data_IF_390722930559
#
_entry.id   IF_390722930559
#
_cell.length_a   1.000
_cell.length_b   1.000
_cell.length_c   1.000
_cell.angle_alpha   90.00
_cell.angle_beta   90.00
_cell.angle_gamma   90.00
#
_symmetry.space_group_name_H-M   'P 1'
#
loop_
_entity.id
_entity.type
_entity.pdbx_description
1 polymer ?
#
# COMPACT_ATOMS: atom_id res chain seq x y z
N UNK A 1 -11.18 -14.32 17.25
CA UNK A 1 -11.17 -13.29 16.35
C UNK A 1 -12.24 -12.91 16.57
N UNK A 2 -12.18 -11.49 15.68
CA UNK A 2 -13.15 -10.16 16.02
C UNK A 2 -13.69 -11.18 14.23
N UNK A 3 -14.75 -11.40 13.81
CA UNK A 3 -15.69 -11.87 12.74
C UNK A 3 -15.25 -10.82 11.45
N UNK A 4 -15.29 -9.45 11.02
CA UNK A 4 -14.91 -8.22 10.39
C UNK A 4 -14.01 -8.17 10.61
N UNK A 5 -12.98 -8.45 11.24
CA UNK A 5 -11.06 -8.63 11.02
C UNK A 5 -10.78 -9.95 9.55
N UNK A 6 -11.32 -11.64 10.35
CA UNK A 6 -11.19 -12.11 9.48
C UNK A 6 -11.79 -12.14 8.00
N UNK A 7 -12.68 -12.04 7.75
CA UNK A 7 -13.69 -11.34 6.51
C UNK A 7 -12.81 -10.26 5.98
N UNK A 8 -12.68 -9.18 6.86
CA UNK A 8 -11.47 -8.08 5.87
C UNK A 8 -10.56 -8.69 5.11
N UNK A 9 -9.84 -9.68 5.80
CA UNK A 9 -8.38 -10.72 5.51
C UNK A 9 -8.96 -11.55 4.43
N UNK A 10 -10.04 -12.14 4.36
CA UNK A 10 -10.47 -13.05 2.70
C UNK A 10 -10.81 -11.69 1.86
N UNK A 11 -11.29 -10.66 2.04
CA UNK A 11 -11.28 -9.65 0.92
C UNK A 11 -9.72 -9.44 0.37
N UNK A 12 -9.04 -9.02 1.29
CA UNK A 12 -7.97 -8.99 0.84
C UNK A 12 -7.04 -9.99 0.06
N UNK A 13 -6.86 -11.50 1.04
CA UNK A 13 -6.85 -12.37 -0.35
C UNK A 13 -7.18 -13.08 -1.16
N UNK A 14 -8.60 -12.58 -2.07
CA UNK A 14 -9.14 -12.41 -2.85
C UNK A 14 -8.72 -11.39 -4.01
N UNK A 15 -8.56 -10.59 -3.52
CA UNK A 15 -7.83 -9.40 -4.38
C UNK A 15 -6.58 -9.44 -4.91
N UNK A 16 -5.61 -10.31 -3.77
CA UNK A 16 -4.30 -10.34 -4.01
C UNK A 16 -4.25 -11.50 -5.05
N UNK A 17 -5.40 -12.37 -5.11
CA UNK A 17 -5.48 -13.65 -5.96
C UNK A 17 -5.29 -12.54 -7.23
N UNK A 18 -6.15 -11.60 -7.59
CA UNK A 18 -6.17 -11.10 -9.09
C UNK A 18 -4.66 -10.66 -9.01
N UNK A 19 -4.06 -9.61 -8.49
CA UNK A 19 -3.27 -9.34 -8.76
C UNK A 19 -2.14 -10.46 -8.98
N UNK A 20 -1.97 -11.88 -8.39
CA UNK A 20 -0.79 -12.62 -8.78
C UNK A 20 -1.82 -13.25 -10.27
N UNK A 21 -2.77 -13.20 -10.64
CA UNK A 21 -3.58 -13.72 -11.82
C UNK A 21 -2.81 -12.85 -12.85
N UNK A 22 -2.67 -11.06 -12.83
CA UNK A 22 -2.21 -10.30 -13.70
C UNK A 22 -0.95 -10.21 -13.78
N UNK A 23 0.31 -10.73 -13.31
CA UNK A 23 1.56 -10.79 -13.12
C UNK A 23 2.23 -12.71 -12.32
N UNK A 24 1.77 -13.57 -12.65
CA UNK A 24 1.88 -14.88 -12.09
C UNK A 24 3.57 -15.29 -12.06
N UNK A 25 4.15 -14.99 -12.79
CA UNK A 25 5.37 -15.59 -13.02
C UNK A 25 6.58 -14.60 -12.55
N UNK A 26 6.68 -13.06 -12.77
CA UNK A 26 7.50 -11.90 -11.73
C UNK A 26 6.62 -11.15 -10.56
N UNK A 27 5.62 -11.25 -10.55
CA UNK A 27 5.05 -10.22 -9.88
C UNK A 27 5.08 -8.89 -10.17
N UNK A 28 4.26 -8.27 -9.11
CA UNK A 28 4.41 -6.71 -9.34
C UNK A 28 5.90 -6.08 -8.82
N UNK A 29 6.67 -6.71 -8.88
CA UNK A 29 8.01 -6.12 -7.79
C UNK A 29 8.28 -6.03 -6.71
N UNK A 30 9.47 -5.58 -6.00
CA UNK A 30 9.49 -5.47 -4.95
C UNK A 30 8.65 -4.00 -4.31
N UNK A 31 7.68 -4.21 -2.91
CA UNK A 31 7.04 -3.11 -2.77
C UNK A 31 5.56 -2.79 -3.86
N UNK A 32 5.55 -3.31 -4.97
CA UNK A 32 4.52 -3.75 -5.91
C UNK A 32 2.80 -4.02 -4.86
N UNK A 33 2.75 -4.52 -4.04
CA UNK A 33 1.85 -4.77 -3.04
C UNK A 33 0.89 -3.49 -2.56
N UNK A 34 2.11 -3.05 -1.89
CA UNK A 34 1.02 -1.79 -1.13
C UNK A 34 1.00 -0.41 -2.43
N UNK A 35 1.62 -0.64 -3.46
CA UNK A 35 1.96 0.31 -4.79
C UNK A 35 1.08 -0.41 -5.62
N UNK A 36 -0.07 -1.30 -5.85
CA UNK A 36 -0.86 -1.61 -6.66
C UNK A 36 -2.33 -2.31 -5.81
N UNK A 37 -2.33 -2.92 -4.89
CA UNK A 37 -3.58 -3.88 -4.25
C UNK A 37 -4.89 -2.47 -4.25
N UNK A 38 -4.79 -1.38 -3.70
CA UNK A 38 -6.01 -0.82 -3.88
C UNK A 38 -6.48 -0.57 -5.15
N UNK A 39 -5.40 -0.39 -6.20
CA UNK A 39 -6.04 -0.34 -7.67
C UNK A 39 -6.98 -1.50 -8.31
N UNK A 40 -5.79 -2.45 -8.12
CA UNK A 40 -6.89 -4.14 -7.72
C UNK A 40 -8.10 -4.35 -7.12
N UNK A 41 -7.99 -3.38 -6.08
CA UNK A 41 -9.34 -3.23 -4.97
C UNK A 41 -10.48 -2.77 -6.07
N UNK A 42 -10.24 -1.32 -6.22
CA UNK A 42 -10.86 -0.31 -7.01
C UNK A 42 -11.83 -1.41 -7.98
N UNK A 43 -11.22 -1.85 -9.09
CA UNK A 43 -11.40 -2.87 -10.05
C UNK A 43 -12.12 -3.84 -9.64
N UNK A 44 -11.68 -4.38 -8.93
CA UNK A 44 -12.88 -5.79 -8.40
C UNK A 44 -14.48 -5.31 -7.69
N UNK A 45 -14.52 -4.34 -7.26
CA UNK A 45 -15.43 -3.22 -6.55
C UNK A 45 -16.28 -2.98 -8.10
N UNK A 46 -15.52 -2.27 -9.27
CA UNK A 46 -16.43 -1.58 -10.16
C UNK A 46 -16.94 -2.67 -11.31
N UNK A 47 -16.09 -3.94 -11.29
CA UNK A 47 -16.75 -5.08 -11.69
C UNK A 47 -17.62 -5.33 -11.68
N UNK A 48 -18.47 -5.29 -10.78
CA UNK A 48 -20.18 -5.54 -9.70
C UNK A 48 -19.52 -6.57 -9.03
N UNK A 49 -18.02 -7.18 -8.72
CA UNK A 49 -17.64 -8.02 -7.60
C UNK A 49 -17.86 -7.95 -6.25
N UNK A 50 -17.59 -8.53 -5.07
CA UNK A 50 -18.01 -8.09 -4.12
C UNK A 50 -19.00 -8.12 -3.10
N UNK A 51 -19.53 -8.89 -2.11
CA UNK A 51 -20.12 -8.39 -0.92
C UNK A 51 -21.13 -7.23 -0.29
N UNK A 52 -21.85 -6.91 -0.04
CA UNK A 52 -21.62 -5.29 0.99
C UNK A 52 -21.08 -5.35 1.99
N UNK A 53 -20.57 -6.63 2.68
CA UNK A 53 -19.94 -7.20 3.60
C UNK A 53 -18.34 -6.82 3.30
N UNK A 54 -18.07 -6.83 2.16
CA UNK A 54 -16.74 -6.73 1.19
C UNK A 54 -16.38 -5.33 1.27
N UNK A 55 -17.38 -4.96 0.71
CA UNK A 55 -17.66 -3.33 0.70
C UNK A 55 -16.99 -2.39 1.91
N UNK A 56 -18.27 -2.96 2.73
CA UNK A 56 -18.10 -2.19 3.87
C UNK A 56 -17.23 -3.04 4.85
N UNK A 57 -16.06 -3.84 4.38
CA UNK A 57 -14.78 -3.99 4.99
C UNK A 57 -13.63 -2.97 4.60
N UNK A 58 -13.72 -2.93 3.17
CA UNK A 58 -12.76 -2.21 2.51
C UNK A 58 -12.43 -0.86 3.04
N UNK A 59 -11.27 -1.29 2.76
CA UNK A 59 -10.11 0.36 3.02
C UNK A 59 -9.12 0.26 2.58
N UNK A 60 -8.11 1.24 2.76
CA UNK A 60 -6.46 1.47 2.29
C UNK A 60 -6.01 0.18 2.61
N UNK A 61 -5.54 -0.45 2.15
CA UNK A 61 -4.54 -1.95 2.14
C UNK A 61 -3.06 -1.42 2.33
N UNK A 62 -2.15 -1.74 2.80
CA UNK A 62 -0.61 -1.53 2.87
C UNK A 62 -0.10 -2.87 3.03
N UNK A 63 -0.33 -3.75 3.50
CA UNK A 63 0.23 -5.22 3.69
C UNK A 63 -0.93 -6.44 3.33
N UNK A 64 -0.47 -7.55 2.71
CA UNK A 64 -1.42 -8.67 2.49
C UNK A 64 -2.05 -9.19 3.75
N UNK A 65 -1.31 -9.48 4.98
CA UNK A 65 -1.90 -10.19 6.55
C UNK A 65 -2.02 -11.63 5.85
N UNK A 66 -0.78 -12.09 4.79
CA UNK A 66 -0.03 -12.86 4.36
C UNK A 66 0.79 -13.09 4.05
N UNK A 67 2.06 -13.63 4.34
CA UNK A 67 3.27 -12.97 3.94
C UNK A 67 3.54 -13.54 2.48
N UNK A 68 2.74 -15.01 2.38
CA UNK A 68 2.94 -16.25 1.23
C UNK A 68 2.44 -15.56 -0.28
N UNK A 69 1.21 -15.16 0.15
CA UNK A 69 0.37 -14.30 -0.65
C UNK A 69 0.90 -12.97 -1.39
N UNK A 70 1.52 -12.18 -0.45
CA UNK A 70 1.72 -10.70 -0.47
C UNK A 70 3.25 -11.13 -1.15
N UNK A 71 4.72 -11.69 -1.08
CA UNK A 71 5.37 -12.28 -1.40
C UNK A 71 5.15 -12.74 -2.80
N UNK A 72 3.97 -13.96 -3.14
CA UNK A 72 4.07 -14.39 -4.35
C UNK A 72 3.25 -13.29 -5.54
N UNK A 73 2.40 -11.92 -4.99
CA UNK A 73 1.75 -11.02 -5.95
C UNK A 73 3.29 -10.07 -6.25
N UNK A 74 4.11 -9.64 -5.02
CA UNK A 74 5.24 -9.02 -5.77
C UNK A 74 6.14 -9.62 -6.51
N UNK A 75 6.74 -10.94 -6.34
CA UNK A 75 7.53 -11.72 -6.73
C UNK A 75 7.27 -12.87 -7.89
N UNK A 76 5.89 -13.16 -7.75
CA UNK A 76 5.54 -13.98 -8.79
C UNK A 76 5.62 -15.53 -7.95
N UNK A 77 5.52 -16.70 -8.49
CA UNK A 77 5.59 -17.54 -8.20
C UNK A 77 6.84 -18.15 -8.63
N UNK A 78 7.92 -17.75 -9.52
CA UNK A 78 9.12 -18.14 -9.75
C UNK A 78 9.93 -16.98 -8.50
N UNK A 79 9.63 -15.97 -7.89
CA UNK A 79 9.68 -16.16 -6.46
C UNK A 79 9.68 -17.11 -5.33
N UNK A 80 8.46 -17.06 -5.50
CA UNK A 80 8.20 -18.31 -4.15
C UNK A 80 8.66 -19.71 -4.45
N UNK A 81 8.83 -20.15 -5.66
CA UNK A 81 10.02 -21.31 -5.66
C UNK A 81 11.32 -21.34 -5.31
N UNK A 82 11.62 -19.86 -5.74
CA UNK A 82 13.05 -19.74 -5.55
C UNK A 82 13.51 -19.63 -3.87
N UNK A 83 12.45 -19.18 -2.90
CA UNK A 83 12.48 -18.73 -1.43
C UNK A 83 12.05 -20.16 -1.13
N UNK A 84 11.05 -21.37 -1.87
CA UNK A 84 10.52 -22.17 -1.35
C UNK A 84 12.11 -23.64 -1.62
N UNK A 85 12.03 -23.28 -2.42
CA UNK A 85 13.81 -24.20 -2.51
C UNK A 85 14.88 -23.54 -1.57
N UNK A 86 15.34 -22.67 -1.75
CA UNK A 86 16.27 -22.31 -0.50
C UNK A 86 15.47 -22.83 0.74
N UNK A 87 14.31 -22.90 1.03
CA UNK A 87 14.20 -22.71 2.62
C UNK A 87 14.31 -25.14 2.52
N UNK A 88 13.92 -25.00 1.46
CA UNK A 88 14.03 -26.70 1.72
C UNK A 88 15.40 -27.25 1.41
N UNK A 89 16.74 -26.36 1.06
CA UNK A 89 18.07 -26.98 1.34
C UNK A 89 18.45 -26.82 2.48
N UNK A 90 17.70 -25.85 3.02
CA UNK A 90 18.12 -25.25 4.62
C UNK A 90 18.29 -26.56 5.35
N UNK A 91 16.48 -26.77 5.56
CA UNK A 91 16.04 -28.28 6.21
C UNK A 91 16.85 -29.44 5.67
N UNK A 92 16.73 -29.22 4.08
CA UNK A 92 18.13 -30.90 3.90
C UNK A 92 19.15 -30.62 4.39
N UNK A 93 20.00 -29.56 4.67
CA UNK A 93 21.01 -29.22 5.29
C UNK A 93 21.19 -29.66 7.29
N UNK A 94 20.13 -29.49 7.51
CA UNK A 94 19.92 -29.31 8.93
C UNK A 94 19.60 -30.87 9.61
N UNK A 95 18.71 -31.40 8.36
CA UNK A 95 18.27 -32.83 8.73
C UNK A 95 19.80 -33.63 8.48
N UNK A 96 20.56 -33.65 7.93
CA UNK A 96 21.68 -34.11 7.87
C UNK A 96 22.88 -34.35 8.98
N UNK A 97 22.86 -32.74 9.67
CA UNK A 97 23.11 -32.67 11.09
C UNK A 97 22.41 -33.24 12.20
N UNK A 98 21.21 -33.48 12.14
CA UNK A 98 20.43 -33.98 13.28
C UNK A 98 20.73 -35.60 13.10
N UNK A 99 21.45 -35.99 12.91
CA UNK A 99 21.59 -37.36 12.92
C UNK A 99 22.54 -38.16 13.80
N UNK A 100 23.42 -37.16 14.26
CA UNK A 100 24.15 -36.89 15.42
C UNK A 100 23.52 -36.48 16.88
N UNK A 101 23.04 -37.69 17.63
CA UNK A 101 22.82 -37.85 19.01
C UNK A 101 22.47 -36.81 20.03
N UNK A 102 23.88 -35.96 19.79
CA UNK A 102 23.85 -35.13 20.88
C UNK A 102 23.47 -33.43 20.51
N UNK A 103 23.04 -33.34 19.13
CA UNK A 103 22.54 -32.01 18.32
C UNK A 103 21.11 -32.21 17.84
N UNK A 104 20.75 -33.64 18.21
CA UNK A 104 18.94 -33.87 17.76
C UNK A 104 18.30 -32.66 17.96
N UNK A 105 18.54 -32.08 19.83
CA UNK A 105 17.21 -31.23 20.87
C UNK A 105 17.54 -29.77 19.98
N UNK A 106 19.02 -29.18 19.86
CA UNK A 106 18.93 -28.15 19.57
C UNK A 106 18.48 -27.60 17.84
N UNK A 107 18.62 -28.89 17.27
CA UNK A 107 18.16 -28.76 15.98
C UNK A 107 16.33 -28.85 15.62
N UNK A 108 16.06 -29.67 16.00
CA UNK A 108 14.74 -29.52 17.05
C UNK A 108 13.81 -28.41 17.41
N UNK A 109 14.61 -27.15 17.94
CA UNK A 109 14.18 -25.96 18.38
C UNK A 109 14.62 -24.76 16.97
N UNK A 110 15.60 -24.92 16.21
CA UNK A 110 15.65 -24.47 14.91
C UNK A 110 14.57 -24.89 13.82
N UNK A 111 14.33 -25.97 13.80
CA UNK A 111 13.26 -26.43 12.88
C UNK A 111 12.03 -25.83 13.93
N UNK A 112 11.88 -25.98 14.87
CA UNK A 112 10.34 -25.24 15.40
C UNK A 112 10.26 -24.11 15.22
N UNK A 113 11.04 -23.08 15.67
CA UNK A 113 11.49 -21.88 15.11
C UNK A 113 11.34 -21.51 13.97
N UNK A 114 11.59 -22.40 13.23
CA UNK A 114 11.46 -22.30 11.12
C UNK A 114 9.91 -22.19 10.99
N UNK A 115 9.48 -23.30 11.51
CA UNK A 115 7.64 -23.77 11.54
C UNK A 115 6.96 -22.64 12.15
N UNK A 116 6.90 -22.48 13.47
CA UNK A 116 6.54 -21.57 14.12
C UNK A 116 5.93 -19.62 12.91
N UNK A 117 7.44 -19.63 12.62
CA UNK A 117 7.42 -18.49 11.60
C UNK A 117 6.85 -18.31 10.37
N UNK A 118 6.90 -19.80 9.78
CA UNK A 118 5.84 -19.98 8.51
C UNK A 118 4.55 -19.67 9.13
N UNK A 119 3.70 -20.26 10.26
CA UNK A 119 2.72 -20.77 10.64
C UNK A 119 1.82 -18.85 10.71
N UNK A 120 3.28 -18.22 11.57
CA UNK A 120 2.53 -16.92 11.92
C UNK A 120 2.97 -16.01 10.46
N UNK A 121 3.69 -16.53 9.88
CA UNK A 121 3.36 -15.76 8.13
C UNK A 121 2.11 -15.80 7.41
N UNK A 122 1.53 -17.16 7.52
CA UNK A 122 0.87 -17.23 6.44
C UNK A 122 -0.59 -16.65 7.39
N UNK A 123 -0.77 -15.78 8.33
CA UNK A 123 -1.73 -15.04 8.90
C UNK A 123 -1.15 -13.50 9.40
N UNK A 124 0.29 -13.35 8.81
CA UNK A 124 0.50 -11.99 9.39
C UNK A 124 1.51 -11.51 8.01
N UNK A 125 2.06 -10.39 8.69
CA UNK A 125 3.45 -9.59 7.64
C UNK A 125 4.51 -9.81 8.60
N UNK A 126 5.28 -10.51 9.16
CA UNK A 126 6.33 -10.12 9.85
C UNK A 126 7.69 -9.43 9.35
N UNK A 127 7.76 -9.65 7.83
CA UNK A 127 8.47 -8.97 7.24
C UNK A 127 8.60 -7.89 7.22
N UNK A 128 7.61 -7.56 6.95
CA UNK A 128 6.71 -5.75 6.86
C UNK A 128 7.17 -5.20 7.93
N UNK A 129 7.74 -5.45 9.02
CA UNK A 129 8.20 -5.25 10.04
C UNK A 129 9.38 -5.18 10.69
N UNK A 130 10.42 -4.17 10.31
CA UNK A 130 11.82 -4.69 10.23
C UNK A 130 12.52 -5.34 11.36
N UNK A 131 11.97 -4.80 12.55
CA UNK A 131 12.43 -4.98 13.80
C UNK A 131 11.71 -6.81 14.06
N UNK A 132 10.76 -7.43 13.82
CA UNK A 132 10.09 -8.54 13.52
C UNK A 132 11.27 -9.66 12.35
N UNK A 133 11.67 -8.85 10.91
CA UNK A 133 12.31 -9.57 9.92
C UNK A 133 13.61 -9.80 10.55
N UNK A 134 14.45 -8.97 11.47
CA UNK A 134 15.46 -9.32 12.16
C UNK A 134 15.69 -10.46 12.58
N UNK A 135 14.25 -10.63 13.62
CA UNK A 135 14.34 -11.47 14.83
C UNK A 135 14.83 -12.95 14.47
N UNK A 136 14.51 -13.75 13.20
CA UNK A 136 14.00 -14.84 12.42
C UNK A 136 15.88 -15.00 12.24
N UNK A 137 16.50 -14.35 11.20
CA UNK A 137 17.30 -14.24 11.05
C UNK A 137 18.82 -14.46 12.23
N UNK A 138 18.57 -13.72 13.24
CA UNK A 138 19.30 -13.65 14.37
C UNK A 138 18.98 -15.00 15.55
N UNK A 139 18.49 -15.34 15.68
CA UNK A 139 17.39 -16.50 16.49
C UNK A 139 18.30 -17.61 15.38
N UNK A 140 18.28 -17.71 14.23
CA UNK A 140 18.65 -18.79 13.72
C UNK A 140 20.48 -18.97 13.70
N UNK A 141 20.85 -17.32 13.81
CA UNK A 141 22.05 -17.79 13.38
C UNK A 141 22.50 -17.58 14.80
N UNK A 142 21.85 -17.36 16.14
CA UNK A 142 22.55 -17.87 17.32
C UNK A 142 22.06 -19.28 17.35
N UNK A 143 20.98 -20.05 17.36
CA UNK A 143 21.24 -21.11 17.21
C UNK A 143 22.33 -22.21 16.52
N UNK A 144 22.44 -21.92 15.55
CA UNK A 144 23.56 -21.92 14.66
C UNK A 144 25.73 -21.81 15.30
N UNK A 145 25.50 -21.06 16.22
CA UNK A 145 26.43 -20.55 17.03
C UNK A 145 26.70 -21.90 17.59
N UNK A 146 25.48 -21.90 18.53
CA UNK A 146 25.34 -22.87 19.85
C UNK A 146 25.77 -24.21 19.35
N UNK A 147 25.17 -24.81 18.26
CA UNK A 147 25.35 -26.20 17.71
C UNK A 147 27.02 -26.10 17.55
N UNK A 148 27.58 -24.93 16.69
CA UNK A 148 29.07 -25.10 16.38
C UNK A 148 30.31 -25.42 17.43
N UNK A 149 29.56 -24.35 19.41
CA UNK A 149 30.16 -24.57 20.01
C UNK A 149 30.26 -25.90 20.57
N UNK A 150 29.27 -26.38 20.58
CA UNK A 150 29.45 -28.42 21.49
C UNK A 150 29.70 -28.69 20.51
N UNK A 151 30.10 -28.64 18.84
CA UNK A 151 30.64 -29.56 17.95
C UNK A 151 32.24 -29.47 17.82
N UNK A 152 32.77 -28.61 18.63
CA UNK A 152 34.35 -28.54 19.24
C UNK A 152 34.42 -29.83 19.27
N UNK A 153 35.47 -30.44 18.18
CA UNK A 153 36.18 -31.92 18.17
C UNK A 153 35.24 -32.96 17.00
N UNK A 154 36.01 -32.63 15.71
CA UNK A 154 36.13 -33.74 14.52
C UNK A 154 34.60 -33.36 13.88
N UNK A 155 35.13 -33.03 12.67
CA UNK A 155 35.11 -33.74 11.25
C UNK A 155 36.49 -33.56 10.88
N UNK A 156 36.69 -34.73 10.98
CA UNK A 156 37.53 -35.82 10.28
C UNK A 156 37.05 -36.44 9.16
N UNK A 157 37.01 -35.92 8.12
CA UNK A 157 36.21 -36.38 6.17
C UNK A 157 37.91 -36.83 5.82
N UNK A 158 37.80 -38.17 5.70
CA UNK A 158 39.32 -38.67 5.36
C UNK A 158 38.80 -38.05 3.44
N UNK A 159 40.16 -37.35 2.89
CA UNK A 159 40.14 -37.83 1.60
C UNK A 159 39.68 -35.66 1.20
N UNK A 160 41.18 -35.15 0.37
CA UNK A 160 41.09 -34.47 -0.59
C UNK A 160 41.35 -33.12 0.98
N UNK A 161 41.47 -33.18 2.58
CA UNK A 161 41.79 -32.31 2.98
C UNK A 161 42.15 -30.32 2.81
N UNK A 162 42.94 -30.45 1.78
CA UNK A 162 43.29 -29.10 1.70
C UNK A 162 42.43 -28.04 0.14
N UNK A 163 42.12 -28.77 -0.85
CA UNK A 163 40.64 -28.55 -1.33
C UNK A 163 39.60 -27.92 -0.53
N UNK A 164 38.96 -29.11 0.27
CA UNK A 164 37.29 -28.82 1.11
C UNK A 164 38.12 -27.74 1.99
N UNK A 165 39.54 -27.63 2.37
CA UNK A 165 39.39 -26.24 3.80
C UNK A 165 39.78 -25.04 2.84
N UNK A 166 40.36 -25.09 1.95
CA UNK A 166 40.55 -23.76 0.90
C UNK A 166 39.22 -23.42 0.43
N UNK A 167 38.20 -23.98 -0.06
CA UNK A 167 37.10 -23.84 -0.54
C UNK A 167 35.77 -23.26 0.65
N UNK A 168 36.01 -23.61 1.81
CA UNK A 168 35.44 -23.27 3.03
C UNK A 168 36.04 -21.41 4.07
N UNK A 169 37.60 -21.49 3.33
CA UNK A 169 38.04 -20.61 3.92
C UNK A 169 38.14 -18.94 2.95
N UNK A 170 37.98 -19.65 1.39
CA UNK A 170 37.40 -18.49 0.58
C UNK A 170 35.96 -18.24 1.10
N UNK A 171 34.91 -19.11 0.98
CA UNK A 171 33.71 -18.87 1.65
C UNK A 171 33.23 -18.29 2.87
N UNK A 172 33.98 -18.39 3.63
CA UNK A 172 34.30 -17.73 4.83
C UNK A 172 34.91 -16.04 4.63
N UNK A 173 36.00 -15.96 3.93
CA UNK A 173 36.38 -14.64 3.79
C UNK A 173 35.35 -13.89 3.17
N UNK A 174 34.70 -14.95 1.47
CA UNK A 174 34.10 -13.83 0.70
C UNK A 174 32.35 -13.83 1.53
N UNK A 175 31.97 -14.35 2.66
CA UNK A 175 30.93 -14.23 3.58
C UNK A 175 31.41 -13.08 4.76
N UNK A 176 32.70 -12.58 5.14
CA UNK A 176 33.13 -11.62 5.52
C UNK A 176 33.36 -10.23 4.71
N UNK A 177 34.02 -10.40 3.49
CA UNK A 177 33.94 -9.50 2.48
C UNK A 177 32.49 -8.88 2.44
N UNK A 178 31.40 -9.56 2.08
CA UNK A 178 29.70 -9.73 1.68
C UNK A 178 29.40 -8.82 2.89
N UNK A 179 29.73 -9.37 4.23
CA UNK A 179 29.13 -8.33 5.80
C UNK A 179 28.93 -7.16 5.50
N UNK A 180 31.25 -7.07 5.69
CA UNK A 180 31.29 -5.81 5.67
C UNK A 180 31.03 -4.58 4.31
N UNK A 181 30.76 -5.39 3.14
CA UNK A 181 30.67 -4.27 2.41
C UNK A 181 29.14 -3.97 2.90
N UNK A 182 28.25 -4.98 2.92
CA UNK A 182 26.90 -4.17 3.18
C UNK A 182 26.83 -3.69 4.35
N UNK A 183 27.88 -3.77 5.38
CA UNK A 183 27.89 -2.71 6.71
C UNK A 183 28.41 -1.56 6.66
N UNK A 184 29.06 -1.25 5.28
CA UNK A 184 29.99 -0.11 5.12
C UNK A 184 28.71 0.90 4.03
N UNK A 185 28.07 -0.10 3.20
CA UNK A 185 26.90 0.65 2.47
C UNK A 185 25.41 1.21 3.13
N UNK A 186 25.12 0.35 4.57
CA UNK A 186 24.70 0.54 5.75
C UNK A 186 24.82 2.23 6.03
N UNK A 187 26.07 1.93 6.77
CA UNK A 187 26.73 3.35 7.14
C UNK A 187 26.73 4.64 6.37
N UNK A 188 27.16 4.36 5.24
CA UNK A 188 26.57 5.42 3.85
C UNK A 188 25.67 5.70 4.14
N UNK A 189 24.40 4.71 3.61
CA UNK A 189 22.89 4.98 3.36
C UNK A 189 22.21 6.20 4.90
N UNK A 190 22.61 5.62 6.01
CA UNK A 190 22.65 5.62 7.31
C UNK A 190 22.43 7.59 7.22
N UNK A 191 24.30 7.85 6.88
CA UNK A 191 25.06 9.32 6.76
C UNK A 191 24.43 9.99 5.80
N UNK A 192 23.75 9.35 4.46
CA UNK A 192 23.32 10.20 3.37
C UNK A 192 22.24 10.33 4.04
N UNK A 193 21.23 9.68 4.22
CA UNK A 193 19.74 9.52 4.15
C UNK A 193 19.16 10.52 5.37
N UNK A 194 20.24 10.31 6.57
CA UNK A 194 19.66 10.99 7.86
C UNK A 194 19.74 12.50 7.45
N UNK A 195 20.21 13.00 7.63
CA UNK A 195 20.11 14.45 6.93
C UNK A 195 18.59 14.95 6.05
N UNK A 196 18.70 14.73 5.00
CA UNK A 196 18.00 14.07 4.41
C UNK A 196 16.17 13.85 4.67
N UNK A 197 16.15 12.97 5.84
CA UNK A 197 15.17 12.41 6.46
C UNK A 197 14.76 13.37 7.42
N UNK A 198 15.47 14.02 8.54
CA UNK A 198 15.32 14.91 8.95
C UNK A 198 14.40 16.55 8.12
N UNK A 199 14.86 16.65 7.32
CA UNK A 199 14.34 17.84 6.20
C UNK A 199 12.67 17.61 5.81
N UNK A 200 12.80 16.27 5.64
CA UNK A 200 11.56 15.57 5.07
C UNK A 200 10.41 15.83 6.71
N UNK A 201 10.81 15.30 7.28
CA UNK A 201 10.29 15.28 8.89
C UNK A 201 9.83 17.00 8.80
N UNK A 202 10.39 17.47 8.51
CA UNK A 202 10.53 19.31 9.35
C UNK A 202 9.40 19.73 8.00
N UNK A 203 9.61 19.23 6.96
CA UNK A 203 8.29 19.59 5.78
C UNK A 203 7.55 18.87 5.86
N UNK A 204 7.32 18.04 6.93
CA UNK A 204 5.70 17.53 7.19
C UNK A 204 5.52 18.21 8.59
N UNK A 205 6.10 18.64 9.67
CA UNK A 205 5.55 19.23 10.54
C UNK A 205 5.15 20.68 9.97
N UNK A 206 5.86 21.40 9.23
CA UNK A 206 5.31 22.36 8.38
C UNK A 206 4.64 22.68 7.81
N UNK A 207 3.83 21.29 7.16
CA UNK A 207 2.42 21.00 6.53
C UNK A 207 1.39 21.16 7.30
N UNK A 208 1.77 19.87 8.32
CA UNK A 208 0.71 20.32 9.66
C UNK A 208 0.32 20.65 10.30
N UNK A 209 0.98 21.90 10.34
CA UNK A 209 0.96 23.75 10.70
C UNK A 209 0.70 25.10 9.86
N UNK A 210 0.10 24.14 8.80
CA UNK A 210 -0.46 24.96 7.64
C UNK A 210 0.98 25.71 7.12
N UNK A 211 1.91 25.73 7.22
CA UNK A 211 3.04 26.80 6.71
C UNK A 211 3.43 25.91 5.40
N UNK A 212 2.50 26.10 4.67
CA UNK A 212 2.41 25.45 3.19
C UNK A 212 3.72 25.68 2.52
N UNK A 213 3.93 27.33 2.60
CA UNK A 213 5.10 27.80 1.82
C UNK A 213 6.31 27.39 1.79
N UNK A 214 6.84 27.10 3.49
CA UNK A 214 7.69 26.46 4.36
C UNK A 214 7.87 25.05 3.31
N UNK A 215 6.87 24.17 3.95
CA UNK A 215 6.76 23.04 3.52
C UNK A 215 6.87 22.73 2.11
N UNK A 216 6.16 23.10 1.25
CA UNK A 216 6.78 23.04 -0.25
C UNK A 216 7.78 23.54 -0.70
N UNK A 217 8.66 24.68 0.15
CA UNK A 217 9.74 24.64 -0.57
C UNK A 217 10.74 23.78 0.09
N UNK A 218 10.78 22.88 1.15
CA UNK A 218 11.69 21.98 1.64
C UNK A 218 11.11 20.71 0.31
N UNK A 219 9.75 20.09 0.19
CA UNK A 219 9.54 19.22 -0.74
C UNK A 219 10.15 19.76 -1.65
N UNK A 220 10.09 20.47 -2.74
CA UNK A 220 10.92 21.05 -3.73
C UNK A 220 12.26 20.93 -3.62
N UNK A 221 12.94 20.91 -2.74
CA UNK A 221 14.60 21.10 -2.49
C UNK A 221 14.58 19.13 -2.81
N UNK A 222 13.82 18.19 -1.59
CA UNK A 222 14.04 17.27 -1.36
C UNK A 222 13.59 15.99 -2.96
N UNK A 223 12.67 16.41 -3.74
CA UNK A 223 12.35 16.34 -4.51
C UNK A 223 13.06 15.28 -5.49
N UNK A 224 14.58 15.26 -5.82
CA UNK A 224 15.64 14.87 -6.94
C UNK A 224 15.87 13.09 -6.03
N UNK A 225 16.03 13.47 -4.91
CA UNK A 225 16.28 12.12 -4.00
C UNK A 225 14.90 11.35 -3.97
N UNK A 226 14.15 11.41 -3.28
CA UNK A 226 12.34 10.95 -3.37
C UNK A 226 11.65 11.24 -4.22
N UNK A 227 11.85 11.34 -5.62
CA UNK A 227 10.68 11.18 -6.11
C UNK A 227 10.62 9.77 -6.87
N UNK A 228 10.81 8.71 -6.05
CA UNK A 228 10.58 7.84 -6.58
C UNK A 228 10.15 6.87 -5.13
N UNK A 229 9.87 7.77 -3.99
CA UNK A 229 9.21 7.58 -2.69
C UNK A 229 7.57 7.98 -2.62
N UNK A 230 6.83 7.17 -2.47
CA UNK A 230 5.28 6.86 -3.01
C UNK A 230 4.86 7.93 -1.44
N UNK A 231 4.75 7.87 -0.35
CA UNK A 231 4.51 8.83 0.62
C UNK A 231 5.37 10.08 0.72
N UNK A 232 6.54 10.64 0.32
CA UNK A 232 6.80 11.20 -0.08
C UNK A 232 6.14 12.20 -1.02
N UNK A 233 5.74 11.69 -2.17
CA UNK A 233 4.79 12.29 -3.38
C UNK A 233 3.82 12.69 -3.11
N UNK A 234 2.76 12.09 -2.37
CA UNK A 234 1.43 12.23 -1.24
C UNK A 234 1.45 13.29 -1.24
N UNK A 235 2.66 13.53 0.19
CA UNK A 235 2.73 14.07 1.29
C UNK A 235 2.98 15.91 0.55
N UNK A 236 4.03 15.90 -0.59
CA UNK A 236 4.44 17.44 -1.35
C UNK A 236 3.13 17.54 -2.15
N UNK A 237 2.43 16.70 -2.84
CA UNK A 237 1.78 17.04 -3.76
C UNK A 237 0.11 17.34 -2.66
N UNK A 238 -0.08 17.02 -1.64
CA UNK A 238 -1.17 17.61 -0.63
C UNK A 238 -0.64 18.84 -0.63
N UNK A 239 0.46 18.86 0.03
CA UNK A 239 0.56 20.21 0.31
C UNK A 239 0.98 21.42 -0.65
N UNK A 240 0.91 20.90 -1.96
CA UNK A 240 0.73 21.76 -2.63
C UNK A 240 -0.31 22.45 -3.07
N UNK A 241 -1.29 21.20 -3.30
CA UNK A 241 -2.83 21.40 -2.88
C UNK A 241 -3.17 22.13 -2.24
N UNK A 242 -3.34 22.42 -1.41
CA UNK A 242 -3.99 23.00 -0.13
C UNK A 242 -2.94 24.65 0.22
N UNK A 243 -2.18 24.68 -0.68
CA UNK A 243 -1.31 25.92 -1.23
C UNK A 243 -2.14 26.37 -2.44
N UNK A 244 -3.09 25.37 -2.81
CA UNK A 244 -3.63 26.11 -4.28
C UNK A 244 -2.41 26.40 -5.44
N UNK A 245 -1.37 25.78 -5.26
CA UNK A 245 -0.46 25.15 -6.51
C UNK A 245 -0.93 24.17 -7.40
N UNK A 246 -1.83 23.92 -7.85
CA UNK A 246 -2.61 22.86 -8.14
C UNK A 246 -1.86 22.44 -9.66
N UNK A 247 -1.08 22.74 -10.61
CA UNK A 247 -0.43 22.29 -11.58
C UNK A 247 0.86 21.53 -10.73
N UNK A 248 1.27 22.47 -9.97
CA UNK A 248 2.59 21.57 -8.75
C UNK A 248 2.07 20.25 -8.60
N UNK A 249 0.96 20.25 -7.43
CA UNK A 249 0.29 19.35 -7.27
C UNK A 249 -0.03 17.98 -8.13
N UNK A 250 -0.10 18.58 -9.14
CA UNK A 250 -0.77 17.38 -9.95
C UNK A 250 0.34 16.53 -10.68
N UNK A 251 1.70 17.15 -10.56
CA UNK A 251 3.39 16.91 -11.32
C UNK A 251 3.51 15.85 -10.21
N UNK A 252 4.08 16.20 -8.82
CA UNK A 252 3.99 15.37 -7.55
C UNK A 252 2.68 14.28 -7.66
N UNK A 253 1.69 14.50 -7.56
CA UNK A 253 0.69 13.18 -7.68
C UNK A 253 0.48 12.46 -8.69
N UNK A 254 0.41 12.63 -10.06
CA UNK A 254 0.81 11.89 -10.93
C UNK A 254 1.75 10.73 -11.25
N UNK A 255 3.17 11.67 -10.29
CA UNK A 255 4.28 11.08 -10.22
C UNK A 255 4.37 9.78 -8.74
N UNK A 256 3.22 10.07 -8.03
CA UNK A 256 2.88 9.25 -6.83
C UNK A 256 2.13 8.13 -7.23
N UNK A 257 1.30 8.08 -8.11
CA UNK A 257 0.31 7.35 -8.62
C UNK A 257 1.66 5.86 -9.49
N UNK A 258 2.63 6.13 -9.68
CA UNK A 258 3.68 5.09 -10.17
C UNK A 258 4.11 4.15 -8.30
N UNK A 259 3.93 4.42 -7.72
CA UNK A 259 4.89 4.07 -6.71
C UNK A 259 3.68 3.80 -5.58
N UNK A 260 2.33 4.63 -5.63
CA UNK A 260 1.41 3.97 -4.23
C UNK A 260 0.09 4.51 -4.94
N UNK A 261 -1.10 3.38 -4.32
CA UNK A 261 -2.38 3.60 -4.36
C UNK A 261 -3.29 4.12 -3.71
N UNK A 262 -2.56 4.99 -2.70
CA UNK A 262 -3.42 5.41 -1.51
C UNK A 262 -4.47 6.58 -2.10
N UNK A 263 -5.09 6.26 -1.42
CA UNK A 263 -6.74 6.87 -1.52
C UNK A 263 -6.93 8.38 -1.91
N UNK A 264 -5.39 8.63 -0.92
CA UNK A 264 -5.13 10.45 -0.88
C UNK A 264 -5.01 10.74 -1.97
N UNK A 265 -4.20 10.46 -2.75
CA UNK A 265 -3.39 10.37 -4.07
C UNK A 265 -4.06 10.50 -5.25
N UNK A 266 -5.25 9.78 -5.43
CA UNK A 266 -6.75 9.97 -5.99
C UNK A 266 -7.94 11.01 -5.75
N UNK A 267 -8.05 11.55 -4.67
CA UNK A 267 -8.98 12.05 -4.18
C UNK A 267 -8.41 13.33 -4.01
N UNK A 268 -6.99 13.86 -3.64
CA UNK A 268 -6.48 15.17 -3.92
C UNK A 268 -6.33 15.84 -5.33
N UNK A 269 -6.03 14.43 -6.15
CA UNK A 269 -5.46 15.17 -7.89
C UNK A 269 -6.90 15.10 -8.23
N UNK A 270 -7.86 14.19 -8.07
CA UNK A 270 -9.40 14.29 -9.06
C UNK A 270 -9.67 15.35 -8.38
N UNK A 271 -9.62 16.40 -7.13
CA UNK A 271 -10.23 17.44 -6.76
C UNK A 271 -9.48 18.33 -7.46
N UNK A 272 -8.21 18.34 -7.78
CA UNK A 272 -7.30 19.46 -8.05
C UNK A 272 -7.43 19.60 -10.01
N UNK A 273 -7.85 17.95 -10.77
CA UNK A 273 -8.28 18.07 -11.92
C UNK A 273 -9.40 18.53 -12.22
N UNK A 274 -10.62 18.48 -11.33
CA UNK A 274 -11.95 18.93 -11.62
C UNK A 274 -12.07 20.27 -11.64
N UNK A 275 -10.90 21.44 -11.00
CA UNK A 275 -11.25 22.40 -10.94
C UNK A 275 -10.80 23.04 -12.69
N UNK A 276 -10.06 22.19 -13.19
CA UNK A 276 -9.97 22.06 -14.51
C UNK A 276 -10.84 21.68 -15.38
N UNK A 277 -11.63 21.11 -15.18
CA UNK A 277 -13.13 19.95 -15.98
C UNK A 277 -13.73 20.86 -17.00
N UNK A 278 -14.01 21.96 -16.84
CA UNK A 278 -14.64 22.95 -17.49
C UNK A 278 -14.17 23.17 -18.82
N UNK A 279 -12.83 23.26 -18.28
CA UNK A 279 -11.96 24.11 -19.63
C UNK A 279 -10.66 23.27 -20.55
N UNK A 280 -10.79 21.81 -19.79
CA UNK A 280 -9.86 20.55 -20.51
C UNK A 280 -10.32 19.11 -20.57
N UNK A 281 -10.65 18.98 -21.13
CA UNK A 281 -10.98 17.93 -21.76
C UNK A 281 -10.34 16.52 -20.88
N UNK A 282 -9.58 16.87 -20.96
CA UNK A 282 -8.23 15.66 -20.71
C UNK A 282 -8.14 15.40 -19.03
N UNK A 283 -8.36 16.96 -18.41
CA UNK A 283 -8.78 16.84 -17.45
C UNK A 283 -9.74 16.64 -16.47
N UNK A 284 -11.02 16.61 -17.06
CA UNK A 284 -12.81 16.23 -17.43
C UNK A 284 -12.15 14.87 -17.11
N UNK A 285 -11.67 14.07 -17.97
CA UNK A 285 -12.10 12.41 -18.12
C UNK A 285 -10.44 11.99 -16.87
N UNK A 286 -9.63 12.88 -16.48
CA UNK A 286 -8.77 12.04 -15.70
C UNK A 286 -9.67 12.33 -14.56
N UNK A 287 -9.81 13.27 -13.95
CA UNK A 287 -11.01 13.65 -12.77
C UNK A 287 -11.92 12.65 -12.36
N UNK A 288 -12.69 12.21 -13.37
CA UNK A 288 -13.73 11.35 -13.16
C UNK A 288 -13.12 9.67 -12.64
N UNK A 289 -11.90 9.75 -13.57
CA UNK A 289 -11.29 8.30 -13.17
C UNK A 289 -10.99 8.10 -12.41
N UNK A 290 -9.84 9.30 -11.42
CA UNK A 290 -9.67 9.26 -10.20
C UNK A 290 -10.38 8.99 -9.24
N UNK A 291 -11.36 9.90 -9.01
CA UNK A 291 -12.53 10.11 -8.35
C UNK A 291 -13.33 8.95 -7.95
N UNK A 292 -14.06 8.09 -9.17
CA UNK A 292 -14.39 6.69 -9.51
C UNK A 292 -13.32 5.90 -8.43
N UNK A 293 -11.96 6.01 -9.35
CA UNK A 293 -11.27 4.95 -8.50
C UNK A 293 -11.01 4.95 -6.74
N UNK A 294 -10.92 6.29 -6.69
CA UNK A 294 -11.15 6.61 -4.89
C UNK A 294 -12.22 5.87 -4.20
N UNK A 295 -13.05 6.20 -5.43
CA UNK A 295 -14.58 5.91 -4.45
C UNK A 295 -14.97 4.14 -4.28
N UNK A 296 -14.38 3.43 -4.89
CA UNK A 296 -14.25 2.03 -5.58
C UNK A 296 -12.70 1.29 -4.20
N UNK A 297 -12.07 2.46 -4.56
CA UNK A 297 -10.92 1.78 -3.55
C UNK A 297 -11.87 1.36 -1.85
N UNK A 298 -12.42 2.64 -1.44
CA UNK A 298 -13.15 3.01 -0.27
C UNK A 298 -14.52 2.95 -0.22
N UNK A 299 -15.39 2.10 -0.90
CA UNK A 299 -16.99 2.09 -0.87
C UNK A 299 -17.75 2.87 0.14
N UNK A 300 -17.67 2.57 1.28
CA UNK A 300 -18.19 3.32 2.42
C UNK A 300 -17.15 4.46 2.82
N UNK A 301 -16.49 5.15 2.47
CA UNK A 301 -16.02 6.32 3.10
C UNK A 301 -16.82 7.54 2.05
N UNK A 302 -17.57 8.41 2.92
CA UNK A 302 -17.90 9.46 2.18
C UNK A 302 -17.33 10.38 1.40
N UNK A 303 -16.03 11.06 2.07
CA UNK A 303 -15.20 11.62 0.93
C UNK A 303 -14.80 11.60 -0.46
N UNK A 304 -14.81 10.54 -0.88
CA UNK A 304 -14.50 10.17 -2.32
C UNK A 304 -15.52 10.38 -3.22
N UNK A 305 -16.60 9.91 -2.63
CA UNK A 305 -17.92 9.87 -3.79
C UNK A 305 -18.89 11.15 -3.18
N UNK A 306 -18.51 12.09 -2.45
CA UNK A 306 -18.93 13.74 -2.12
C UNK A 306 -17.74 14.22 -2.85
N UNK A 307 -16.47 13.81 -3.57
CA UNK A 307 -15.90 14.65 -4.71
C UNK A 307 -16.40 14.57 -5.77
N UNK A 308 -16.68 13.07 -6.03
CA UNK A 308 -17.42 12.85 -7.14
C UNK A 308 -18.94 13.29 -7.82
N UNK A 309 -19.51 13.82 -6.35
CA UNK A 309 -20.94 14.42 -6.87
C UNK A 309 -20.52 15.78 -6.89
N UNK A 310 -19.38 16.73 -6.55
CA UNK A 310 -18.75 17.80 -6.13
C UNK A 310 -18.45 18.22 -8.20
N UNK A 311 -17.96 16.95 -8.62
CA UNK A 311 -17.09 17.08 -10.11
C UNK A 311 -18.77 17.32 -10.93
N UNK A 312 -19.53 16.01 -10.94
CA UNK A 312 -20.78 16.20 -11.64
C UNK A 312 -21.69 17.33 -11.67
N UNK A 313 -21.73 17.73 -10.87
CA UNK A 313 -22.40 19.50 -10.52
C UNK A 313 -21.54 20.43 -11.17
N UNK A 314 -20.29 20.75 -10.77
CA UNK A 314 -19.52 21.20 -11.81
C UNK A 314 -19.27 20.95 -13.03
N UNK A 315 -19.66 20.00 -14.04
CA UNK A 315 -19.67 19.69 -15.02
C UNK A 315 -21.15 20.28 -15.64
N UNK A 316 -22.03 20.00 -14.88
CA UNK A 316 -23.56 20.21 -15.30
C UNK A 316 -24.13 18.97 -15.40
N UNK A 317 -23.28 17.39 -15.06
CA UNK A 317 -24.34 16.43 -15.53
C UNK A 317 -25.57 15.76 -13.89
N UNK A 318 -26.45 16.63 -14.25
CA UNK A 318 -27.03 16.84 -13.31
C UNK A 318 -27.88 15.43 -12.99
N UNK A 319 -28.10 14.68 -13.46
CA UNK A 319 -28.80 13.29 -13.26
C UNK A 319 -27.36 12.44 -12.84
N UNK A 320 -26.50 12.28 -13.28
CA UNK A 320 -24.76 11.79 -12.50
C UNK A 320 -24.79 12.24 -10.96
N UNK A 321 -24.80 13.59 -11.06
CA UNK A 321 -25.06 13.89 -9.68
C UNK A 321 -26.20 13.76 -8.78
N UNK A 322 -27.20 13.60 -9.35
CA UNK A 322 -28.68 12.77 -8.39
C UNK A 322 -27.98 11.58 -7.94
N UNK A 323 -27.94 10.49 -8.80
CA UNK A 323 -27.67 9.18 -8.50
C UNK A 323 -26.50 9.44 -8.48
N UNK A 324 -25.63 9.95 -7.59
CA UNK A 324 -24.10 9.81 -6.41
C UNK A 324 -24.43 10.47 -5.64
N UNK A 325 -24.95 11.47 -5.08
CA UNK A 325 -25.89 11.65 -4.42
C UNK A 325 -27.22 11.02 -3.04
N UNK A 326 -28.14 10.56 -4.04
CA UNK A 326 -28.74 9.53 -3.77
C UNK A 326 -27.70 7.93 -2.73
N UNK A 327 -27.33 7.25 -3.49
CA UNK A 327 -25.95 6.30 -3.24
C UNK A 327 -25.23 6.66 -2.55
N UNK A 328 -24.55 7.88 -1.92
CA UNK A 328 -24.26 8.26 -0.98
C UNK A 328 -25.01 8.54 0.49
N UNK A 329 -26.20 9.06 0.40
CA UNK A 329 -26.97 8.82 1.21
C UNK A 329 -27.58 7.91 1.99
N UNK A 330 -27.67 6.59 0.73
CA UNK A 330 -28.16 5.37 1.46
C UNK A 330 -26.80 4.40 2.07
N UNK A 331 -25.70 5.32 2.19
CA UNK A 331 -24.68 4.49 2.96
C UNK A 331 -24.78 4.54 3.92
N UNK A 332 -24.36 3.85 5.30
CA UNK A 332 -24.11 4.22 6.69
C UNK A 332 -22.83 4.52 6.94
N UNK A 333 -22.49 5.13 7.70
CA UNK A 333 -21.29 5.69 7.31
C UNK A 333 -20.68 4.78 9.09
N UNK A 334 -19.39 4.24 8.33
CA UNK A 334 -18.80 3.23 9.80
C UNK A 334 -18.35 4.04 11.17
N UNK A 335 -18.13 5.22 10.75
CA UNK A 335 -17.83 6.09 11.84
C UNK A 335 -18.85 7.50 11.68
N UNK A 336 -19.39 7.93 12.50
CA UNK A 336 -20.41 9.03 12.62
C UNK A 336 -19.33 10.57 13.25
N UNK A 337 -18.90 11.28 11.88
CA UNK A 337 -18.49 12.67 12.39
C UNK A 337 -18.67 13.70 11.70
N UNK A 338 -18.87 14.58 12.62
CA UNK A 338 -19.13 16.06 12.08
C UNK A 338 -19.35 16.30 10.75
N UNK A 339 -18.09 16.07 9.88
CA UNK A 339 -17.85 15.82 8.56
C UNK A 339 -19.18 15.22 7.51
N UNK A 340 -19.27 13.72 7.69
CA UNK A 340 -20.44 13.18 7.71
C UNK A 340 -21.80 13.75 7.44
N UNK A 341 -21.95 14.15 8.95
CA UNK A 341 -23.24 14.74 9.11
C UNK A 341 -23.49 15.84 8.13
N UNK A 342 -22.48 16.70 7.83
CA UNK A 342 -22.48 18.02 6.69
C UNK A 342 -22.88 17.24 5.46
N UNK A 343 -21.97 16.67 5.02
CA UNK A 343 -21.81 15.66 3.75
C UNK A 343 -23.51 15.45 3.40
N UNK A 344 -23.95 14.67 4.26
CA UNK A 344 -25.19 14.40 4.12
C UNK A 344 -26.15 15.58 3.77
N UNK A 345 -25.90 16.56 4.87
CA UNK A 345 -26.84 17.95 4.80
C UNK A 345 -27.00 18.42 3.39
N UNK A 346 -25.77 18.42 3.13
CA UNK A 346 -25.28 19.31 1.40
C UNK A 346 -26.00 18.11 0.28
N UNK A 347 -25.65 17.05 0.47
CA UNK A 347 -26.07 15.90 -0.56
C UNK A 347 -27.95 16.10 -0.92
N UNK A 348 -29.23 16.36 1.00
CA UNK A 348 -30.04 16.51 0.56
C UNK A 348 -30.40 18.00 -0.30
N UNK A 349 -29.90 18.51 0.09
CA UNK A 349 -30.05 19.85 -0.19
C UNK A 349 -29.73 19.85 -2.05
N UNK A 350 -28.45 19.03 -2.13
CA UNK A 350 -28.62 18.70 -4.12
C UNK A 350 -30.16 18.28 -4.39
N UNK A 351 -30.03 17.10 -3.45
CA UNK A 351 -31.29 16.26 -4.28
C UNK A 351 -32.75 17.35 -4.26
N UNK A 352 -33.24 17.84 -3.24
CA UNK A 352 -34.17 18.91 -3.09
C UNK A 352 -34.39 20.00 -4.19
N UNK A 353 -33.29 20.38 -4.28
CA UNK A 353 -32.90 21.50 -5.34
C UNK A 353 -33.29 21.09 -6.84
N UNK A 354 -32.82 19.56 -7.13
CA UNK A 354 -32.80 19.35 -8.36
C UNK A 354 -34.59 18.79 -8.62
N UNK A 355 -35.19 18.66 -7.72
CA UNK A 355 -36.09 17.94 -7.26
C UNK A 355 -37.19 19.23 -8.33
N UNK A 356 -36.87 20.23 -6.94
CA UNK A 356 -38.25 21.64 -7.19
C UNK A 356 -37.71 22.22 -8.52
N UNK A 357 -36.18 22.17 -9.04
CA UNK A 357 -36.20 22.54 -10.31
C UNK A 357 -36.60 21.85 -11.66
N UNK A 358 -36.52 20.58 -11.73
CA UNK A 358 -37.71 19.53 -12.33
C UNK A 358 -39.13 19.69 -12.35
N UNK A 359 -39.80 20.33 -11.01
CA UNK A 359 -41.26 20.43 -10.98
C UNK A 359 -41.69 21.91 -11.03
N UNK A 360 -40.68 23.10 -11.50
CA UNK A 360 -40.72 23.96 -12.16
C UNK A 360 -40.79 24.11 -13.83
N UNK A 361 -40.42 23.38 -14.33
CA UNK A 361 -40.44 22.79 -15.91
C UNK A 361 -41.79 22.35 -16.33
N UNK A 362 -42.51 21.28 -15.30
CA UNK A 362 -43.95 20.71 -15.37
C UNK A 362 -44.66 21.86 -15.49
N UNK A 363 -44.54 22.99 -14.26
CA UNK A 363 -45.61 23.89 -14.22
C UNK A 363 -45.10 25.19 -15.28
N UNK A 364 -44.73 25.38 -16.20
CA UNK A 364 -45.07 26.80 -17.09
C UNK A 364 -45.69 27.59 -16.17
N UNK A 365 -45.09 28.68 -15.57
CA UNK A 365 -45.56 30.00 -14.99
C UNK A 365 -46.71 30.65 -16.05
N UNK A 366 -47.90 30.07 -16.03
CA UNK A 366 -48.59 30.96 -16.73
C UNK A 366 -48.69 32.65 -17.03
N UNK A 367 -47.72 33.08 -18.19
CA UNK A 367 -47.63 34.69 -18.19
C UNK A 367 -48.62 35.03 -17.69
N UNK A 368 -49.43 35.30 -16.69
CA UNK A 368 -50.54 36.61 -16.44
C UNK A 368 -50.41 37.88 -17.22
N UNK A 369 -50.60 38.17 -18.29
CA UNK A 369 -49.99 39.19 -19.22
C UNK A 369 -50.95 39.11 -19.97
N UNK A 370 -52.10 39.75 -19.84
CA UNK A 370 -53.03 40.06 -21.14
C UNK A 370 -54.18 40.18 -20.57
N UNK A 371 -54.23 41.18 -19.93
CA UNK A 371 -56.20 42.09 -19.91
C UNK A 371 -55.34 43.93 -19.67
N UNK A 372 -55.49 44.35 -21.49
CA UNK A 372 -55.78 45.17 -21.30
C UNK A 372 -57.28 46.19 -20.70
#
# INVERSE_FOLDING_TARGET
MKKDSADGRLLIYKVTVDMIAEAPVLGWGWDGFPGMYNNFQAVYFENGRGTEQEKYLADNVTYGFNELLEFTAEMGILGLLLAAGLVLLLILKWRHRTDVQKIRPVNYLGLGVGVAWLVFALFSYPMSIPALAIILPVTLAGINAALNKENGLKESVPGSKSAKAFISMSLNILSGLILLGFSAYGFYWVNHYRPLTKDWMSANANHELQRYEIANSLYTKLYPEFRNEGLFLQYAGKSHSLARKFYTSGQFLERALFFSADPTIFTTLGKDYTLYSKVDAQKKERAEFLLTRAKNISPYRYYPRYLLVKYYERIGAEQETLNEAQALLAITPKVSSPATTEIRQEMQQIIDQEIFNNQEIIFPVSSSDEME
#
